data_IF_802285113712
#
_entry.id   IF_802285113712
#
_cell.length_a   1.000
_cell.length_b   1.000
_cell.length_c   1.000
_cell.angle_alpha   90.00
_cell.angle_beta   90.00
_cell.angle_gamma   90.00
#
_symmetry.space_group_name_H-M   'P 1'
#
loop_
_entity.id
_entity.type
_entity.pdbx_description
1 polymer ?
#
# COMPACT_ATOMS: atom_id res chain seq x y z
N UNK A 1 13.29 10.73 35.58
CA UNK A 1 14.02 9.52 34.99
C UNK A 1 12.63 8.54 33.97
N UNK A 2 12.68 8.26 32.87
CA UNK A 2 11.81 8.03 31.90
C UNK A 2 11.80 6.33 32.12
N UNK A 3 11.45 5.64 31.64
CA UNK A 3 10.93 4.30 31.65
C UNK A 3 12.14 4.01 30.60
N UNK A 4 12.51 5.31 29.57
CA UNK A 4 13.40 4.60 28.42
C UNK A 4 14.74 4.45 29.25
N UNK A 5 15.41 5.31 29.98
CA UNK A 5 16.79 5.52 30.98
C UNK A 5 16.65 4.25 31.47
N UNK A 6 15.61 3.14 31.83
CA UNK A 6 15.74 2.15 32.68
C UNK A 6 15.95 0.76 31.74
N UNK A 7 14.94 0.90 30.61
CA UNK A 7 15.11 0.03 29.34
C UNK A 7 16.82 -0.03 28.32
N UNK A 8 17.52 1.46 28.97
CA UNK A 8 18.71 1.61 27.75
C UNK A 8 19.53 0.36 28.62
N UNK A 9 19.75 -0.45 29.17
CA UNK A 9 20.54 -1.70 29.98
C UNK A 9 20.31 -2.59 28.66
N UNK A 10 19.23 -2.96 28.64
CA UNK A 10 18.81 -4.19 28.15
C UNK A 10 18.65 -3.91 26.22
N UNK A 11 18.90 -2.95 25.52
CA UNK A 11 18.89 -2.47 24.38
C UNK A 11 19.64 -3.61 23.85
N UNK A 12 21.12 -3.64 24.23
CA UNK A 12 22.16 -4.70 23.83
C UNK A 12 22.14 -5.89 24.17
N UNK A 13 21.22 -6.89 23.13
CA UNK A 13 21.12 -8.68 24.02
C UNK A 13 22.58 -8.81 24.06
N UNK A 14 23.95 -8.68 23.38
CA UNK A 14 24.75 -9.21 23.64
C UNK A 14 25.72 -8.61 24.84
N UNK A 15 25.29 -7.45 25.88
CA UNK A 15 25.69 -6.97 26.83
C UNK A 15 25.09 -7.83 27.92
N UNK A 16 25.87 -7.67 29.02
CA UNK A 16 25.48 -8.53 30.63
C UNK A 16 24.55 -7.37 31.01
N UNK A 17 23.39 -8.36 31.19
CA UNK A 17 22.07 -7.84 31.26
C UNK A 17 21.78 -8.00 32.84
N UNK A 18 21.19 -7.01 33.79
CA UNK A 18 20.88 -7.19 34.94
C UNK A 18 20.37 -8.30 35.45
N UNK A 19 20.24 -9.61 36.43
CA UNK A 19 19.79 -10.28 36.32
C UNK A 19 17.83 -10.42 36.33
N UNK A 20 17.55 -11.76 35.60
CA UNK A 20 16.02 -11.89 35.98
C UNK A 20 15.04 -10.95 36.94
N UNK A 21 15.52 -10.75 37.89
CA UNK A 21 14.42 -10.22 39.28
C UNK A 21 14.17 -8.70 38.41
N UNK A 22 15.04 -8.08 38.10
CA UNK A 22 15.75 -6.86 37.69
C UNK A 22 14.40 -6.90 36.65
N UNK A 23 14.54 -7.79 35.44
CA UNK A 23 13.99 -7.44 33.98
C UNK A 23 12.27 -7.94 34.54
N UNK A 24 12.01 -8.69 36.04
CA UNK A 24 10.21 -8.39 36.26
C UNK A 24 10.05 -7.70 37.06
N UNK A 25 10.65 -6.80 37.61
CA UNK A 25 10.23 -5.63 38.06
C UNK A 25 10.01 -4.50 36.94
N UNK A 26 11.05 -4.42 35.88
CA UNK A 26 10.78 -3.32 34.30
C UNK A 26 9.72 -3.52 33.80
N UNK A 27 9.46 -5.50 33.45
CA UNK A 27 8.30 -5.55 32.58
C UNK A 27 6.83 -5.10 33.63
N UNK A 28 6.76 -4.87 34.55
CA UNK A 28 5.62 -4.76 35.44
C UNK A 28 5.60 -2.89 35.19
N UNK A 29 6.34 -2.27 35.33
CA UNK A 29 6.50 -0.76 35.50
C UNK A 29 6.21 -0.82 33.42
N UNK A 30 7.06 -1.30 32.71
CA UNK A 30 6.38 -1.42 31.52
C UNK A 30 4.83 -1.46 30.73
N UNK A 31 4.18 -2.32 31.88
CA UNK A 31 2.71 -2.98 31.77
C UNK A 31 1.62 -1.53 32.12
N UNK A 32 2.26 -1.29 33.57
CA UNK A 32 1.99 -0.13 34.24
C UNK A 32 1.61 1.14 32.98
N UNK A 33 2.82 1.46 32.54
CA UNK A 33 3.07 2.71 32.07
C UNK A 33 2.19 2.87 30.46
N UNK A 34 2.22 1.68 30.12
CA UNK A 34 1.74 1.01 28.56
C UNK A 34 0.17 0.85 29.12
N UNK A 35 -0.55 0.65 29.92
CA UNK A 35 -1.68 0.32 30.51
C UNK A 35 -1.89 -0.89 29.75
N UNK A 36 -1.19 -1.62 29.32
CA UNK A 36 -1.06 -3.17 29.12
C UNK A 36 -1.16 -4.55 30.44
N UNK A 37 -1.91 -4.96 29.72
CA UNK A 37 -2.56 -6.22 30.22
C UNK A 37 -0.99 -6.99 30.00
N UNK A 38 -0.88 -8.09 31.24
CA UNK A 38 -0.07 -9.37 31.26
C UNK A 38 0.27 -9.79 29.94
N UNK A 39 -1.25 -9.84 29.73
CA UNK A 39 -1.25 -11.23 28.14
C UNK A 39 -0.92 -10.36 27.49
N UNK A 40 -1.26 -8.70 27.19
CA UNK A 40 -0.85 -8.06 25.68
C UNK A 40 0.80 -7.80 25.86
N UNK A 41 1.52 -7.95 27.05
CA UNK A 41 2.41 -7.37 27.24
C UNK A 41 3.63 -8.96 26.76
N UNK A 42 3.18 -9.94 26.99
CA UNK A 42 3.74 -11.39 26.58
C UNK A 42 3.46 -11.78 25.43
N UNK A 43 2.84 -10.96 24.42
CA UNK A 43 2.53 -11.53 23.40
C UNK A 43 3.15 -10.42 22.81
N UNK A 44 3.44 -9.63 22.82
CA UNK A 44 4.50 -8.53 22.37
C UNK A 44 5.78 -8.80 22.23
N UNK A 45 6.19 -9.45 23.42
CA UNK A 45 7.59 -9.66 23.66
C UNK A 45 8.10 -11.19 22.90
N UNK A 46 6.88 -11.47 22.34
CA UNK A 46 6.78 -13.12 22.25
C UNK A 46 7.34 -12.39 20.34
N UNK A 47 6.71 -11.42 19.77
CA UNK A 47 6.76 -10.85 18.48
C UNK A 47 8.18 -10.06 18.00
N UNK A 48 8.48 -9.37 19.51
CA UNK A 48 9.75 -8.72 19.37
C UNK A 48 11.21 -9.59 20.14
N UNK A 49 10.49 -10.70 20.02
CA UNK A 49 12.10 -11.74 20.85
C UNK A 49 12.97 -11.28 21.60
N UNK A 50 13.96 -11.19 21.25
CA UNK A 50 15.58 -10.39 21.85
C UNK A 50 15.50 -9.28 21.69
N UNK A 51 14.94 -9.12 20.66
CA UNK A 51 15.25 -7.30 20.61
C UNK A 51 13.90 -6.10 20.97
N UNK A 52 13.01 -7.05 22.23
CA UNK A 52 11.60 -6.20 22.64
C UNK A 52 12.37 -5.15 23.02
N UNK A 53 13.56 -5.15 23.97
CA UNK A 53 13.85 -4.32 24.51
C UNK A 53 14.68 -2.69 23.85
N UNK A 54 14.98 -3.38 22.70
CA UNK A 54 15.76 -2.20 21.45
C UNK A 54 14.08 -1.36 20.88
N UNK A 55 13.71 -2.20 20.47
CA UNK A 55 12.47 -2.10 19.96
C UNK A 55 11.44 -0.96 20.83
N UNK A 56 11.12 -1.11 22.12
CA UNK A 56 10.54 -0.63 22.57
C UNK A 56 11.34 1.19 22.77
N UNK A 57 12.80 1.23 23.49
CA UNK A 57 13.59 2.21 23.33
C UNK A 57 13.37 3.55 22.36
N UNK A 58 13.23 2.46 20.76
CA UNK A 58 13.23 3.15 19.35
C UNK A 58 11.87 3.89 19.15
N UNK A 59 10.86 2.72 19.65
CA UNK A 59 9.36 3.32 19.54
C UNK A 59 9.34 4.42 20.73
N UNK A 60 9.98 4.39 21.55
CA UNK A 60 9.91 5.65 23.04
C UNK A 60 10.17 6.67 22.26
N UNK A 61 11.57 6.84 21.45
CA UNK A 61 12.27 7.88 21.29
C UNK A 61 11.58 8.61 20.33
N UNK A 62 11.42 8.33 19.01
CA UNK A 62 10.57 8.68 18.31
C UNK A 62 9.23 9.73 18.35
N UNK A 63 9.35 10.59 17.55
CA UNK A 63 8.09 11.58 17.53
C UNK A 63 6.65 10.59 16.95
N UNK A 64 5.84 10.80 17.66
CA UNK A 64 4.45 10.36 16.94
C UNK A 64 3.52 11.38 16.66
N UNK A 65 2.93 11.12 15.50
CA UNK A 65 1.94 11.82 14.77
C UNK A 65 0.90 10.62 14.87
N UNK A 66 -0.20 11.00 15.52
CA UNK A 66 -1.65 10.08 14.90
C UNK A 66 -2.67 10.75 15.18
N UNK A 67 -3.40 10.91 13.72
CA UNK A 67 -4.74 11.20 13.40
C UNK A 67 -5.74 9.93 13.30
N UNK A 68 -6.57 9.78 14.46
CA UNK A 68 -7.74 9.34 14.58
C UNK A 68 -8.85 9.69 13.65
N UNK A 69 -9.68 9.33 12.77
CA UNK A 69 -10.56 9.48 12.06
C UNK A 69 -11.81 8.63 12.73
N UNK A 70 -13.00 8.94 13.31
CA UNK A 70 -14.26 8.09 13.58
C UNK A 70 -14.94 8.24 12.25
N UNK A 71 -14.80 7.14 11.55
CA UNK A 71 -15.94 6.97 10.92
C UNK A 71 -17.41 6.02 10.99
N UNK A 72 -18.53 6.89 10.65
CA UNK A 72 -19.78 6.84 10.93
C UNK A 72 -19.63 5.18 11.44
N UNK A 73 -20.27 4.50 12.31
CA UNK A 73 -19.93 2.88 12.25
C UNK A 73 -21.72 2.17 11.59
N UNK A 74 -22.46 2.66 10.87
CA UNK A 74 -23.58 2.38 10.05
C UNK A 74 -23.45 2.10 8.56
N UNK A 75 -24.16 0.92 8.03
CA UNK A 75 -23.95 0.90 6.77
C UNK A 75 -24.80 2.34 5.97
N UNK A 76 -25.74 3.05 6.42
CA UNK A 76 -26.57 4.34 6.34
C UNK A 76 -25.47 5.44 6.00
N UNK A 77 -24.41 5.62 6.84
CA UNK A 77 -23.62 6.56 7.15
C UNK A 77 -21.79 6.09 5.89
N UNK A 78 -22.02 4.61 5.51
CA UNK A 78 -20.85 4.21 4.43
C UNK A 78 -21.64 4.86 3.17
N UNK A 79 -23.00 4.47 2.95
CA UNK A 79 -23.57 5.02 1.59
C UNK A 79 -23.34 6.62 1.43
N UNK A 80 -23.52 7.26 2.42
CA UNK A 80 -23.31 8.86 2.22
C UNK A 80 -22.22 9.86 2.42
N UNK A 81 -21.48 8.59 2.98
CA UNK A 81 -20.17 8.70 3.31
C UNK A 81 -19.34 8.68 1.25
N UNK A 82 -19.37 7.08 0.78
CA UNK A 82 -19.40 7.03 -0.61
C UNK A 82 -20.17 8.00 -1.36
N UNK A 83 -21.18 8.20 -1.35
CA UNK A 83 -21.82 9.16 -2.52
C UNK A 83 -20.71 10.98 -2.36
N UNK A 84 -20.68 11.37 -0.96
CA UNK A 84 -20.18 12.59 -1.18
C UNK A 84 -18.72 12.36 -1.50
N UNK A 85 -17.63 11.37 -1.36
CA UNK A 85 -16.72 11.36 -2.20
C UNK A 85 -16.72 10.84 -3.60
N UNK A 86 -17.09 10.36 -3.49
CA UNK A 86 -18.12 10.45 -5.08
C UNK A 86 -17.96 11.51 -5.94
N UNK A 87 -18.79 12.00 -5.96
CA UNK A 87 -19.33 13.49 -5.72
C UNK A 87 -18.25 14.48 -5.97
N UNK A 88 -17.38 14.46 -4.98
CA UNK A 88 -16.05 15.24 -4.67
C UNK A 88 -15.46 14.65 -6.12
N UNK A 89 -14.89 13.73 -6.20
CA UNK A 89 -14.27 12.92 -7.27
C UNK A 89 -14.79 13.73 -8.70
N UNK A 90 -15.93 13.74 -8.85
CA UNK A 90 -16.76 14.21 -10.26
C UNK A 90 -16.40 15.31 -9.98
N UNK A 91 -16.78 16.26 -9.32
CA UNK A 91 -16.70 17.49 -9.09
C UNK A 91 -15.29 18.59 -9.44
N UNK A 92 -14.05 17.76 -9.21
CA UNK A 92 -12.70 17.84 -9.45
C UNK A 92 -12.30 16.72 -10.63
N UNK A 93 -12.78 16.24 -11.24
CA UNK A 93 -12.55 15.68 -12.41
C UNK A 93 -12.77 16.90 -13.73
N UNK A 94 -11.77 16.60 -14.24
CA UNK A 94 -11.52 17.59 -15.58
C UNK A 94 -12.51 17.10 -16.70
N UNK A 95 -13.19 16.04 -16.99
CA UNK A 95 -13.96 14.80 -17.45
C UNK A 95 -14.98 14.78 -16.96
N UNK A 96 -15.82 14.34 -17.43
CA UNK A 96 -17.16 13.91 -16.87
C UNK A 96 -17.13 12.36 -16.94
N UNK A 97 -16.60 11.71 -15.86
CA UNK A 97 -16.90 10.36 -15.48
C UNK A 97 -18.32 9.44 -15.82
N UNK A 98 -19.30 9.96 -15.81
CA UNK A 98 -20.68 9.32 -15.92
C UNK A 98 -20.97 8.82 -17.81
N UNK A 99 -19.94 9.46 -18.40
CA UNK A 99 -20.11 9.23 -20.19
C UNK A 99 -19.07 8.24 -21.00
N UNK A 100 -18.06 7.80 -20.24
CA UNK A 100 -16.94 7.50 -20.30
C UNK A 100 -16.85 5.67 -19.72
N UNK A 101 -16.08 5.17 -20.64
CA UNK A 101 -15.73 4.00 -20.41
C UNK A 101 -14.86 3.66 -19.21
N UNK A 102 -14.71 2.92 -17.86
CA UNK A 102 -13.87 3.25 -16.76
C UNK A 102 -12.96 2.08 -16.24
N UNK A 103 -11.77 2.27 -16.51
CA UNK A 103 -10.76 1.44 -16.12
C UNK A 103 -10.79 1.34 -14.53
N UNK A 104 -11.37 0.45 -13.54
CA UNK A 104 -10.84 0.78 -11.44
C UNK A 104 -9.50 0.50 -11.70
N UNK A 105 -8.58 0.74 -10.72
CA UNK A 105 -7.81 0.46 -10.19
C UNK A 105 -8.00 0.57 -9.05
N UNK A 106 -7.59 0.05 -8.01
CA UNK A 106 -7.21 -0.36 -6.76
C UNK A 106 -6.34 -0.42 -5.97
N UNK A 107 -5.38 0.22 -5.67
CA UNK A 107 -3.89 0.20 -5.46
C UNK A 107 -3.77 1.22 -4.85
N UNK A 108 -2.08 1.61 -4.98
CA UNK A 108 -1.63 2.95 -4.30
C UNK A 108 -1.66 4.23 -5.05
N UNK A 109 -1.56 4.90 -4.51
CA UNK A 109 -1.41 6.41 -5.85
C UNK A 109 -0.40 7.00 -6.00
N UNK A 110 1.06 6.17 -5.91
CA UNK A 110 1.79 5.69 -6.02
C UNK A 110 2.83 5.65 -7.73
N UNK A 111 2.47 4.23 -7.59
CA UNK A 111 2.62 2.97 -8.63
C UNK A 111 2.25 3.08 -9.88
N UNK A 112 1.24 3.39 -10.57
CA UNK A 112 0.52 3.55 -11.61
C UNK A 112 0.75 5.08 -11.79
N UNK A 113 0.72 6.02 -11.81
CA UNK A 113 0.99 7.12 -11.49
C UNK A 113 2.71 7.60 -12.24
N UNK A 114 3.62 6.66 -11.18
CA UNK A 114 5.07 6.91 -11.90
C UNK A 114 5.32 6.49 -12.85
N UNK A 115 4.88 5.27 -13.07
CA UNK A 115 5.35 4.24 -14.01
C UNK A 115 4.57 5.16 -15.71
N UNK A 116 3.19 5.92 -15.35
CA UNK A 116 2.67 6.12 -17.03
C UNK A 116 3.50 7.73 -17.16
N UNK A 117 3.83 8.52 -15.60
CA UNK A 117 3.91 9.66 -16.16
C UNK A 117 5.43 9.76 -16.33
N UNK A 118 6.51 8.97 -15.52
CA UNK A 118 7.90 8.89 -15.70
C UNK A 118 8.61 10.34 -15.13
N UNK A 119 7.64 10.86 -14.48
CA UNK A 119 8.22 11.85 -13.50
C UNK A 119 9.56 11.75 -12.74
N UNK A 120 9.63 10.73 -11.93
CA UNK A 120 10.76 10.62 -11.70
C UNK A 120 11.84 10.17 -12.20
N UNK A 121 11.88 9.12 -13.51
CA UNK A 121 12.95 9.23 -14.21
C UNK A 121 13.49 10.12 -15.06
N UNK A 122 12.63 11.47 -15.60
CA UNK A 122 13.39 12.29 -16.01
C UNK A 122 13.98 13.28 -15.21
N UNK A 123 13.91 12.87 -14.07
CA UNK A 123 14.73 13.90 -13.38
C UNK A 123 15.96 13.23 -12.27
N UNK A 124 15.80 12.24 -12.73
CA UNK A 124 17.17 10.94 -11.63
C UNK A 124 18.15 11.61 -11.72
N UNK A 125 19.22 13.06 -12.45
CA UNK A 125 19.74 13.56 -12.07
C UNK A 125 19.70 14.26 -10.86
N UNK A 126 18.38 15.24 -10.46
CA UNK A 126 18.11 15.73 -9.58
C UNK A 126 17.74 15.10 -8.07
N UNK A 127 17.63 13.45 -8.28
CA UNK A 127 16.78 12.78 -7.37
C UNK A 127 18.26 11.70 -6.13
N UNK A 128 19.23 11.58 -7.53
CA UNK A 128 20.56 11.23 -7.05
C UNK A 128 21.38 12.51 -6.47
N UNK A 129 20.95 13.41 -6.67
CA UNK A 129 21.63 14.57 -6.05
C UNK A 129 20.90 14.44 -4.13
N UNK A 130 19.77 14.43 -4.15
CA UNK A 130 18.54 14.26 -3.32
C UNK A 130 19.25 12.90 -2.73
N UNK A 131 19.75 12.38 -2.79
CA UNK A 131 19.66 10.81 -2.49
C UNK A 131 21.26 10.72 -1.42
N UNK A 132 22.02 11.93 -2.37
CA UNK A 132 23.92 11.99 -1.47
C UNK A 132 23.62 12.64 -0.29
N UNK A 133 22.60 13.75 -0.24
CA UNK A 133 21.66 14.67 0.82
C UNK A 133 21.27 13.91 2.07
N UNK A 134 20.54 12.63 1.45
CA UNK A 134 20.04 11.76 2.50
C UNK A 134 21.19 11.06 3.55
N UNK A 135 20.82 11.26 4.87
CA UNK A 135 22.05 10.42 5.88
C UNK A 135 21.99 8.71 5.57
N UNK A 136 21.53 8.21 4.29
CA UNK A 136 21.51 6.60 4.22
C UNK A 136 22.14 6.39 3.30
N UNK A 137 23.68 5.47 3.81
CA UNK A 137 24.70 5.57 2.85
C UNK A 137 23.94 3.89 1.96
N UNK A 138 23.63 3.22 3.01
CA UNK A 138 23.12 1.89 2.04
C UNK A 138 22.28 2.20 1.06
N UNK A 139 21.16 3.00 1.22
CA UNK A 139 20.61 3.48 -0.24
C UNK A 139 21.19 3.76 -1.64
N UNK A 140 22.47 4.97 -1.05
CA UNK A 140 23.30 5.78 -2.12
C UNK A 140 24.10 4.55 -2.38
N UNK A 141 24.80 2.96 -1.74
CA UNK A 141 25.78 2.16 -2.38
C UNK A 141 24.73 1.42 -2.97
N UNK A 142 23.44 1.21 -2.61
CA UNK A 142 22.53 -0.08 -3.72
C UNK A 142 22.36 1.23 -4.79
N UNK A 143 21.96 2.20 -4.95
CA UNK A 143 21.99 2.74 -6.23
C UNK A 143 23.29 2.87 -7.34
N UNK A 144 24.11 2.62 -6.70
CA UNK A 144 25.90 2.62 -7.24
C UNK A 144 25.84 1.56 -7.78
N UNK A 145 25.45 0.35 -7.00
CA UNK A 145 25.82 -0.84 -7.35
C UNK A 145 24.66 -1.31 -8.32
N UNK A 146 23.40 -1.14 -8.47
CA UNK A 146 22.46 -0.54 -9.23
C UNK A 146 22.62 -0.48 -10.93
N UNK A 147 23.26 0.67 -10.78
CA UNK A 147 23.95 1.53 -11.96
C UNK A 147 25.33 0.89 -12.35
N UNK A 148 26.29 0.28 -11.85
CA UNK A 148 27.08 -0.35 -12.49
C UNK A 148 26.46 -1.94 -12.73
N UNK A 149 25.48 -2.48 -12.66
CA UNK A 149 24.95 -3.43 -13.31
C UNK A 149 25.24 -4.53 -12.04
N UNK A 150 25.83 -3.82 -10.79
CA UNK A 150 26.27 -5.33 -9.86
C UNK A 150 24.88 -6.38 -9.24
N UNK A 151 24.08 -5.88 -9.24
CA UNK A 151 23.06 -6.43 -8.74
C UNK A 151 21.51 -6.24 -9.68
N UNK A 152 20.64 -7.41 -9.63
CA UNK A 152 19.71 -7.46 -10.60
C UNK A 152 18.49 -6.25 -10.22
N UNK A 153 18.58 -5.59 -9.29
CA UNK A 153 17.95 -4.25 -9.21
C UNK A 153 17.66 -3.20 -9.87
N UNK A 154 16.18 -3.02 -10.43
CA UNK A 154 16.39 -1.77 -11.58
C UNK A 154 16.05 -0.36 -10.79
N UNK A 155 16.80 0.74 -11.42
CA UNK A 155 16.93 2.09 -10.92
C UNK A 155 15.85 2.43 -10.59
N UNK A 156 14.34 2.21 -11.66
CA UNK A 156 13.23 2.71 -11.62
C UNK A 156 12.76 3.00 -10.27
N UNK A 157 12.40 1.98 -9.90
CA UNK A 157 12.15 1.55 -8.35
C UNK A 157 12.83 2.06 -7.23
N UNK A 158 14.03 2.07 -7.35
CA UNK A 158 14.69 2.81 -6.21
C UNK A 158 14.38 4.44 -6.48
N UNK A 159 13.71 4.91 -7.83
CA UNK A 159 13.70 5.96 -7.89
C UNK A 159 12.65 6.40 -8.07
N UNK A 160 11.37 5.80 -8.18
CA UNK A 160 10.13 5.92 -6.96
C UNK A 160 9.97 6.67 -5.62
N UNK A 161 11.07 5.43 -4.99
CA UNK A 161 10.95 5.69 -3.36
C UNK A 161 11.93 6.77 -2.67
N UNK A 162 12.98 7.18 -3.78
CA UNK A 162 13.88 8.35 -3.58
C UNK A 162 12.97 9.91 -4.08
N UNK A 163 12.00 9.58 -5.13
CA UNK A 163 11.23 10.64 -4.87
C UNK A 163 9.96 11.04 -4.04
N UNK A 164 9.64 9.87 -3.63
CA UNK A 164 8.49 10.09 -2.44
C UNK A 164 9.36 10.64 -1.10
N UNK A 165 10.48 10.22 -0.65
CA UNK A 165 11.49 10.73 0.27
C UNK A 165 11.55 12.32 0.15
N UNK A 166 11.96 12.61 -1.09
CA UNK A 166 11.67 13.89 -1.56
C UNK A 166 10.95 14.89 -1.37
N UNK A 167 9.32 14.08 -1.56
CA UNK A 167 8.12 15.17 -1.79
C UNK A 167 7.88 15.44 -0.27
N UNK A 168 8.37 14.36 0.73
CA UNK A 168 8.35 14.88 2.27
C UNK A 168 9.07 15.43 2.95
N UNK A 169 9.65 16.28 2.46
CA UNK A 169 11.03 17.20 2.71
C UNK A 169 10.09 18.80 2.70
N UNK A 170 10.85 19.13 3.20
CA UNK A 170 10.76 21.29 3.17
C UNK A 170 10.57 21.62 2.23
N UNK A 171 10.88 20.83 0.83
CA UNK A 171 10.44 21.29 -0.81
C UNK A 171 9.36 20.72 -0.94
N UNK A 172 8.37 20.02 -0.41
CA UNK A 172 7.49 19.34 -0.81
C UNK A 172 7.00 20.55 -1.78
N UNK A 173 6.28 21.24 -1.74
CA UNK A 173 5.49 22.02 -2.36
C UNK A 173 5.79 22.71 -3.60
N UNK A 174 6.96 22.85 -3.86
CA UNK A 174 7.24 23.13 -4.79
C UNK A 174 7.59 21.91 -6.21
N UNK A 175 8.15 20.79 -5.18
CA UNK A 175 8.21 19.69 -6.64
C UNK A 175 6.53 18.89 -6.49
N UNK A 176 5.68 19.17 -5.72
CA UNK A 176 4.63 18.56 -5.84
C UNK A 176 3.86 19.63 -7.09
N UNK A 177 3.96 20.88 -7.18
CA UNK A 177 3.34 21.72 -7.91
C UNK A 177 3.82 21.31 -9.26
N UNK A 178 5.56 21.51 -9.27
CA UNK A 178 5.89 20.40 -10.54
C UNK A 178 5.60 19.39 -10.97
N UNK A 179 5.23 18.15 -10.17
CA UNK A 179 4.46 17.04 -10.64
C UNK A 179 2.96 17.30 -11.34
N UNK A 180 2.39 17.68 -10.70
CA UNK A 180 0.68 17.92 -10.48
C UNK A 180 0.69 18.49 -11.86
N UNK A 181 1.56 19.43 -12.98
CA UNK A 181 1.71 20.13 -13.85
C UNK A 181 1.99 19.40 -14.55
N UNK A 182 3.23 18.83 -14.71
CA UNK A 182 3.42 17.43 -15.55
C UNK A 182 2.34 16.50 -15.73
N UNK A 183 1.76 15.78 -14.86
CA UNK A 183 1.26 14.94 -14.79
C UNK A 183 -0.40 15.26 -15.36
N UNK A 184 -0.85 16.53 -15.43
CA UNK A 184 -1.69 17.34 -16.36
C UNK A 184 -1.73 17.32 -17.42
N UNK A 185 -0.60 17.17 -18.04
CA UNK A 185 -0.06 17.82 -19.38
C UNK A 185 -0.09 16.29 -20.38
N UNK A 186 0.13 15.22 -18.97
CA UNK A 186 -0.56 13.61 -19.71
C UNK A 186 -1.65 13.28 -19.17
N UNK A 187 -2.86 14.07 -19.10
CA UNK A 187 -3.79 13.44 -18.79
C UNK A 187 -4.32 13.47 -17.27
N UNK A 188 -3.45 13.36 -16.05
CA UNK A 188 -3.16 12.49 -15.35
C UNK A 188 -3.83 13.65 -13.73
N UNK A 189 -4.89 13.71 -13.39
CA UNK A 189 -5.34 14.49 -12.36
C UNK A 189 -5.22 13.76 -10.86
N UNK A 190 -4.51 14.41 -9.62
CA UNK A 190 -4.63 14.05 -8.51
C UNK A 190 -6.02 14.90 -8.21
N UNK A 191 -6.78 13.61 -7.01
CA UNK A 191 -7.64 14.75 -6.21
C UNK A 191 -7.53 13.60 -5.01
N UNK A 192 -7.20 14.92 -4.09
CA UNK A 192 -6.91 14.39 -2.01
C UNK A 192 -8.07 14.51 -1.75
N UNK A 193 -8.78 13.23 -1.13
CA UNK A 193 -9.57 13.04 -0.17
C UNK A 193 -9.48 13.45 1.06
N UNK A 194 -10.06 14.77 1.20
CA UNK A 194 -10.17 15.38 2.66
C UNK A 194 -11.22 15.16 3.57
N UNK A 195 -12.53 14.27 2.97
CA UNK A 195 -13.57 14.92 4.28
C UNK A 195 -13.74 13.93 4.72
N UNK A 196 -14.06 12.60 4.19
CA UNK A 196 -15.24 11.05 4.83
C UNK A 196 -14.31 9.73 4.58
N UNK A 197 -13.92 9.51 3.88
CA UNK A 197 -12.94 8.28 3.36
C UNK A 197 -11.69 9.64 3.29
N UNK A 198 -10.42 8.47 3.66
CA UNK A 198 -9.07 8.44 3.21
C UNK A 198 -8.65 8.06 2.40
N UNK A 199 -9.42 7.87 1.32
CA UNK A 199 -8.90 7.19 -0.11
C UNK A 199 -8.83 8.34 -0.79
N UNK A 200 -7.46 8.32 -1.56
CA UNK A 200 -6.91 9.67 -2.18
C UNK A 200 -7.51 8.74 -3.84
N UNK A 201 -7.90 9.17 -4.78
CA UNK A 201 -7.72 9.22 -6.46
C UNK A 201 -7.44 9.55 -7.07
N UNK A 202 -7.27 9.18 -8.29
CA UNK A 202 -6.61 9.70 -9.82
C UNK A 202 -7.45 9.41 -10.84
N UNK A 203 -7.85 10.92 -11.60
CA UNK A 203 -8.28 10.12 -12.55
C UNK A 203 -7.35 10.29 -13.82
N UNK A 204 -7.25 9.31 -14.55
CA UNK A 204 -6.64 9.60 -16.04
C UNK A 204 -7.39 9.24 -17.50
N UNK A 205 -6.75 10.22 -18.08
CA UNK A 205 -7.33 10.62 -19.13
C UNK A 205 -6.75 9.62 -20.49
N UNK A 206 -6.86 8.36 -20.75
CA UNK A 206 -5.93 7.57 -21.23
C UNK A 206 -5.59 7.52 -22.78
N UNK A 207 -6.51 8.41 -23.41
CA UNK A 207 -5.65 9.42 -24.79
C UNK A 207 -4.73 10.37 -24.77
N UNK A 208 -4.78 10.88 -23.53
CA UNK A 208 -3.58 11.86 -23.31
C UNK A 208 -2.29 11.02 -22.83
N UNK A 209 -2.60 10.15 -22.60
CA UNK A 209 -0.99 9.41 -21.52
C UNK A 209 -0.21 9.58 -23.02
N UNK A 210 0.67 9.57 -22.55
CA UNK A 210 2.23 9.98 -23.25
C UNK A 210 3.32 8.92 -23.16
N UNK A 211 3.40 7.99 -24.44
CA UNK A 211 3.89 6.42 -24.50
C UNK A 211 5.62 7.12 -24.06
N UNK A 212 6.01 8.37 -24.80
CA UNK A 212 7.03 8.44 -24.38
C UNK A 212 8.10 8.58 -23.26
N UNK A 213 6.88 9.09 -22.25
CA UNK A 213 7.64 9.54 -20.97
C UNK A 213 7.17 8.19 -19.84
N UNK A 214 6.77 6.81 -20.63
CA UNK A 214 5.99 5.60 -19.92
C UNK A 214 7.51 4.75 -19.21
N UNK A 215 7.13 4.52 -18.22
CA UNK A 215 8.55 3.60 -17.23
C UNK A 215 8.92 2.80 -18.50
N UNK A 216 9.74 2.57 -18.93
CA UNK A 216 10.78 1.46 -20.43
C UNK A 216 9.58 0.07 -20.16
N UNK A 217 9.76 -0.17 -18.82
CA UNK A 217 8.80 -2.06 -18.67
C UNK A 217 7.08 -1.48 -19.09
N UNK A 218 6.41 -0.94 -19.82
CA UNK A 218 5.60 -0.33 -20.34
C UNK A 218 5.64 -0.50 -21.56
N UNK A 219 6.46 0.11 -22.20
CA UNK A 219 7.05 0.44 -23.70
C UNK A 219 6.55 -1.27 -24.51
N UNK A 220 5.25 -1.02 -25.20
CA UNK A 220 4.84 -2.15 -26.01
C UNK A 220 4.38 -1.21 -27.02
N UNK A 221 4.89 -2.34 -28.48
CA UNK A 221 4.41 -1.97 -30.16
C UNK A 221 2.97 -1.34 -30.23
N UNK A 222 2.53 -1.36 -29.32
CA UNK A 222 0.89 -0.71 -29.63
C UNK A 222 0.23 -0.05 -28.44
N UNK A 223 1.34 0.78 -28.26
CA UNK A 223 1.03 2.14 -27.50
C UNK A 223 0.27 3.24 -28.32
N UNK A 224 0.38 3.14 -29.83
CA UNK A 224 -0.41 4.41 -30.28
C UNK A 224 -1.88 4.14 -30.60
N UNK A 225 -2.15 3.09 -30.07
CA UNK A 225 -3.91 2.72 -29.75
C UNK A 225 -4.41 3.67 -28.73
N UNK A 226 -3.55 3.85 -27.51
CA UNK A 226 -3.66 4.74 -26.46
C UNK A 226 -4.76 6.22 -26.97
N UNK A 227 -3.93 6.85 -27.83
CA UNK A 227 -4.63 7.98 -28.50
C UNK A 227 -5.83 7.62 -28.72
N UNK A 228 -6.40 6.56 -29.53
CA UNK A 228 -7.98 6.62 -29.84
C UNK A 228 -8.94 6.38 -29.41
N UNK A 229 -8.23 5.97 -27.64
CA UNK A 229 -8.84 5.82 -26.73
C UNK A 229 -9.86 6.42 -25.94
N UNK A 230 -10.98 6.73 -25.90
CA UNK A 230 -11.77 7.25 -24.87
C UNK A 230 -12.11 7.03 -23.66
N UNK A 231 -11.24 6.17 -22.94
CA UNK A 231 -11.27 5.13 -21.93
C UNK A 231 -11.14 6.27 -20.15
N UNK A 232 -11.27 6.03 -19.52
CA UNK A 232 -10.81 6.51 -18.62
C UNK A 232 -10.04 5.41 -17.47
N UNK A 233 -8.98 6.01 -16.90
CA UNK A 233 -8.64 4.64 -15.76
C UNK A 233 -8.70 5.76 -14.09
N UNK A 234 -9.95 5.19 -13.00
CA UNK A 234 -9.82 5.51 -12.06
C UNK A 234 -8.74 4.78 -10.87
N UNK A 235 -8.11 5.44 -10.88
CA UNK A 235 -7.43 4.96 -9.64
C UNK A 235 -7.34 5.54 -8.26
N UNK A 236 -7.71 4.45 -6.91
CA UNK A 236 -7.71 4.83 -5.57
C UNK A 236 -6.59 4.11 -5.38
N UNK A 237 -6.07 5.00 -3.25
CA UNK A 237 -6.21 4.00 -2.65
C UNK A 237 -6.35 3.15 -1.43
N UNK A 238 -5.93 2.16 -0.97
CA UNK A 238 -6.56 1.43 -0.50
C UNK A 238 -7.86 1.62 0.52
N UNK A 239 -9.12 1.43 0.39
CA UNK A 239 -10.37 1.37 0.95
C UNK A 239 -10.44 0.35 1.74
N UNK A 240 -10.28 0.39 2.93
CA UNK A 240 -10.11 -0.76 3.83
C UNK A 240 -11.66 -1.58 3.99
N UNK A 241 -11.94 -2.69 4.07
CA UNK A 241 -12.55 -3.81 4.54
C UNK A 241 -14.21 -2.87 3.54
N UNK A 242 -15.49 -2.88 4.42
CA UNK A 242 -16.63 -2.44 3.75
C UNK A 242 -16.33 -1.14 2.80
N UNK A 243 -15.49 -0.45 3.14
CA UNK A 243 -14.90 0.31 2.14
C UNK A 243 -15.25 0.31 0.84
N UNK A 244 -14.32 -0.64 0.48
CA UNK A 244 -13.93 -1.47 -1.02
C UNK A 244 -15.13 -1.93 -1.98
N UNK A 245 -16.45 -2.75 -0.74
CA UNK A 245 -17.82 -2.46 -1.51
C UNK A 245 -18.81 -1.65 -1.69
N UNK A 246 -18.77 -0.80 -0.89
CA UNK A 246 -19.28 0.63 -0.85
C UNK A 246 -18.46 1.27 -2.00
N UNK A 247 -17.63 1.66 -2.23
CA UNK A 247 -16.73 2.46 -3.32
C UNK A 247 -17.34 2.00 -4.73
N UNK A 248 -16.48 0.78 -5.09
CA UNK A 248 -16.62 -0.29 -6.42
C UNK A 248 -18.33 0.09 -6.47
N UNK A 249 -19.25 -0.90 -5.98
CA UNK A 249 -20.83 -0.49 -6.20
C UNK A 249 -21.26 0.59 -6.48
N UNK A 250 -20.59 2.13 -5.91
CA UNK A 250 -21.47 3.16 -5.87
C UNK A 250 -20.43 3.81 -7.83
N UNK A 251 -19.40 3.28 -8.06
CA UNK A 251 -18.39 3.64 -9.61
C UNK A 251 -19.28 3.03 -10.26
N UNK A 252 -19.86 1.44 -9.88
CA UNK A 252 -19.93 0.59 -10.74
C UNK A 252 -21.71 1.15 -11.54
N UNK A 253 -22.24 2.03 -10.79
CA UNK A 253 -23.67 2.41 -10.91
C UNK A 253 -23.94 3.58 -11.23
N UNK A 254 -22.56 4.58 -11.67
CA UNK A 254 -22.34 6.19 -11.68
C UNK A 254 -21.60 6.35 -12.87
N UNK A 255 -21.05 5.14 -13.15
CA UNK A 255 -20.21 5.15 -14.44
C UNK A 255 -21.02 4.30 -15.87
N UNK A 256 -20.88 4.59 -17.20
CA UNK A 256 -21.57 4.59 -18.54
C UNK A 256 -21.26 2.96 -18.64
N UNK A 257 -19.67 2.50 -18.35
CA UNK A 257 -18.90 1.38 -18.66
C UNK A 257 -18.07 1.11 -18.41
N UNK A 258 -18.17 0.11 -16.99
CA UNK A 258 -17.33 -0.30 -16.12
C UNK A 258 -16.37 -0.92 -17.20
N UNK A 259 -15.22 -1.25 -17.41
CA UNK A 259 -14.33 -2.38 -18.68
C UNK A 259 -13.73 -3.00 -17.93
N UNK A 260 -12.95 -2.80 -16.46
CA UNK A 260 -12.06 -3.79 -15.94
C UNK A 260 -11.82 -3.11 -14.87
N UNK A 261 -12.17 -4.05 -13.52
CA UNK A 261 -11.28 -4.05 -12.48
C UNK A 261 -10.47 -4.87 -11.65
N UNK A 262 -9.28 -4.02 -11.33
CA UNK A 262 -8.15 -4.00 -11.07
C UNK A 262 -7.63 -3.78 -9.55
N UNK A 263 -7.13 -4.81 -8.26
CA UNK A 263 -6.86 -4.78 -6.99
C UNK A 263 -5.95 -5.78 -7.20
N UNK A 264 -4.69 -4.34 -6.88
CA UNK A 264 -3.14 -4.61 -5.73
C UNK A 264 -3.31 -4.13 -5.12
N UNK A 265 -3.08 -5.07 -4.23
CA UNK A 265 -2.67 -4.65 -2.42
C UNK A 265 -1.59 -4.97 -1.86
N UNK A 266 -1.63 -5.34 -0.46
CA UNK A 266 -0.85 -6.26 0.53
C UNK A 266 -1.32 -7.05 0.87
N UNK A 267 -0.79 -8.32 1.17
CA UNK A 267 -1.23 -9.61 2.09
C UNK A 267 -0.33 -10.28 3.31
N UNK A 268 -0.94 -10.73 4.01
CA UNK A 268 0.13 -11.34 4.88
C UNK A 268 -0.20 -12.63 4.62
N UNK A 269 0.76 -13.38 4.26
CA UNK A 269 0.95 -15.05 3.38
C UNK A 269 1.78 -15.72 4.60
N UNK A 270 1.29 -17.15 4.30
CA UNK A 270 1.38 -18.09 5.21
C UNK A 270 2.23 -19.08 4.38
N UNK A 271 2.23 -19.00 3.48
CA UNK A 271 3.72 -19.72 2.40
C UNK A 271 4.42 -18.96 1.65
N UNK A 272 4.47 -18.22 0.88
CA UNK A 272 5.13 -17.11 0.61
C UNK A 272 6.11 -16.30 0.98
N UNK A 273 6.87 -15.81 0.70
CA UNK A 273 8.16 -14.69 0.89
C UNK A 273 7.86 -13.30 0.96
N UNK A 274 8.33 -12.09 1.89
CA UNK A 274 8.24 -11.06 1.42
C UNK A 274 8.91 -10.67 -0.10
N UNK A 275 7.96 -9.97 -0.87
CA UNK A 275 8.12 -9.84 -2.53
C UNK A 275 7.17 -10.94 -3.09
N UNK A 276 7.16 -11.87 -2.74
CA UNK A 276 6.27 -12.81 -3.82
C UNK A 276 4.89 -12.18 -3.72
N UNK A 277 4.21 -12.30 -5.25
CA UNK A 277 2.86 -11.77 -6.21
C UNK A 277 2.42 -12.98 -5.48
N UNK A 278 0.84 -12.85 -4.86
CA UNK A 278 -0.01 -14.29 -5.35
C UNK A 278 -1.01 -14.07 -5.55
N UNK A 279 -1.58 -14.38 -6.07
CA UNK A 279 -2.91 -14.26 -7.12
C UNK A 279 -3.83 -15.46 -6.94
N UNK A 280 -5.08 -15.48 -5.68
CA UNK A 280 -5.91 -16.23 -5.57
C UNK A 280 -6.98 -16.44 -6.11
N UNK A 281 -7.21 -17.14 -6.86
CA UNK A 281 -8.51 -18.01 -7.49
C UNK A 281 -9.60 -18.43 -6.46
N UNK A 282 -9.31 -18.04 -5.04
CA UNK A 282 -10.29 -18.41 -3.89
C UNK A 282 -10.25 -17.58 -3.26
N UNK A 283 -11.55 -16.64 -2.55
CA UNK A 283 -11.20 -16.05 -2.11
C UNK A 283 -12.72 -15.92 -0.64
N UNK A 284 -12.23 -16.59 0.43
CA UNK A 284 -13.15 -16.40 1.29
C UNK A 284 -13.62 -14.84 1.74
N UNK A 285 -15.01 -14.63 2.27
CA UNK A 285 -15.20 -13.11 2.69
C UNK A 285 -15.67 -13.28 4.23
N UNK A 286 -15.00 -12.75 5.07
CA UNK A 286 -15.79 -13.07 6.60
C UNK A 286 -16.88 -11.88 6.63
N UNK A 287 -17.06 -10.86 5.68
CA UNK A 287 -17.59 -9.79 6.22
C UNK A 287 -19.70 -10.48 5.65
N UNK A 288 -19.39 -10.92 3.85
CA UNK A 288 -20.41 -11.75 3.67
C UNK A 288 -20.66 -12.91 4.18
N UNK A 289 -19.48 -13.72 4.21
CA UNK A 289 -19.58 -15.13 4.85
C UNK A 289 -19.61 -15.74 3.70
N UNK A 290 -19.07 -15.20 2.43
CA UNK A 290 -19.34 -15.96 0.81
C UNK A 290 -17.96 -16.32 0.52
N UNK A 291 -17.75 -17.51 -0.48
CA UNK A 291 -16.79 -17.95 -1.30
C UNK A 291 -16.60 -17.45 -2.80
N UNK A 292 -15.98 -16.85 -2.90
CA UNK A 292 -15.75 -16.70 -4.52
C UNK A 292 -14.57 -17.25 -5.41
N UNK A 293 -15.00 -17.93 -6.33
CA UNK A 293 -14.39 -18.90 -6.83
C UNK A 293 -14.14 -17.97 -8.32
N UNK A 294 -13.24 -17.71 -8.66
CA UNK A 294 -13.23 -16.55 -10.41
C UNK A 294 -12.04 -16.83 -11.29
N UNK A 295 -11.95 -16.61 -11.72
CA UNK A 295 -10.84 -16.33 -12.79
C UNK A 295 -9.99 -15.29 -12.98
N UNK A 296 -9.00 -14.60 -12.58
CA UNK A 296 -7.52 -13.70 -13.04
C UNK A 296 -7.78 -13.43 -14.37
N UNK A 297 -7.89 -12.43 -14.45
CA UNK A 297 -6.93 -11.92 -15.78
C UNK A 297 -5.79 -11.64 -16.02
N UNK A 298 -5.11 -11.96 -15.04
CA UNK A 298 -3.05 -12.47 -15.01
C UNK A 298 -2.83 -13.55 -14.64
N UNK A 299 -1.53 -14.18 -14.47
CA UNK A 299 -1.54 -15.50 -14.39
C UNK A 299 -0.16 -15.11 -13.67
N UNK A 300 0.38 -16.47 -13.04
CA UNK A 300 2.08 -16.37 -12.74
C UNK A 300 2.74 -16.31 -14.23
N UNK A 301 2.75 -16.18 -15.16
CA UNK A 301 3.25 -16.64 -16.38
C UNK A 301 3.31 -15.13 -17.21
N UNK A 302 2.12 -14.60 -16.80
CA UNK A 302 1.97 -13.01 -16.99
C UNK A 302 2.80 -11.85 -16.15
N UNK A 303 2.95 -12.37 -14.97
CA UNK A 303 3.43 -11.46 -14.16
C UNK A 303 5.28 -11.60 -13.74
N UNK A 304 5.42 -13.06 -14.03
CA UNK A 304 6.91 -13.80 -13.38
C UNK A 304 8.12 -12.44 -14.17
N UNK A 305 7.87 -12.78 -15.39
CA UNK A 305 8.92 -11.96 -16.08
C UNK A 305 9.15 -10.45 -15.67
N UNK A 306 8.43 -9.41 -14.93
CA UNK A 306 8.61 -8.17 -14.39
C UNK A 306 9.20 -8.44 -13.17
N UNK A 307 8.92 -9.46 -12.57
CA UNK A 307 9.43 -9.81 -11.14
C UNK A 307 10.65 -9.72 -10.91
N UNK A 308 11.89 -8.68 -10.02
CA UNK A 308 13.24 -9.06 -9.84
C UNK A 308 13.72 -10.07 -8.95
N UNK A 309 12.78 -9.82 -7.44
CA UNK A 309 12.82 -10.91 -6.61
C UNK A 309 11.55 -11.62 -5.88
N UNK A 310 11.53 -12.25 -5.68
CA UNK A 310 10.38 -13.02 -5.44
C UNK A 310 9.68 -14.03 -6.01
N UNK A 311 8.82 -14.61 -6.20
CA UNK A 311 8.03 -15.44 -7.10
C UNK A 311 6.73 -15.77 -7.33
N UNK A 312 5.82 -15.81 -8.01
CA UNK A 312 4.53 -15.41 -8.07
C UNK A 312 3.95 -16.89 -7.95
N UNK A 313 2.83 -16.48 -7.73
CA UNK A 313 2.20 -18.04 -6.80
C UNK A 313 0.89 -18.12 -7.38
N UNK A 314 0.48 -18.51 -7.77
CA UNK A 314 -0.96 -18.76 -8.57
C UNK A 314 -1.62 -19.84 -8.01
N UNK A 315 -3.01 -19.91 -8.70
CA UNK A 315 -3.93 -20.53 -7.39
C UNK A 315 -4.16 -20.28 -5.68
N UNK A 316 -4.07 -19.33 -5.83
CA UNK A 316 -3.88 -19.52 -4.40
C UNK A 316 -5.07 -19.03 -3.45
N UNK A 317 -5.20 -19.22 -2.13
CA UNK A 317 -6.98 -19.64 -1.62
C UNK A 317 -6.41 -18.21 -0.60
N UNK A 318 -7.24 -17.74 -0.51
CA UNK A 318 -7.41 -15.85 0.22
C UNK A 318 -8.52 -15.88 1.06
N UNK A 319 -8.20 -15.21 2.37
CA UNK A 319 -9.58 -14.71 3.03
C UNK A 319 -9.32 -13.23 3.25
N UNK A 320 -10.33 -12.23 3.41
CA UNK A 320 -10.73 -11.27 3.52
C UNK A 320 -10.87 -10.85 5.38
N UNK A 321 -10.41 -10.62 5.86
CA UNK A 321 -10.68 -10.57 7.29
C UNK A 321 -11.69 -9.12 7.20
N UNK A 322 -11.95 -9.29 8.82
CA UNK A 322 -12.97 -8.38 9.16
C UNK A 322 -12.28 -7.23 10.28
N UNK A 323 -11.19 -7.31 10.58
CA UNK A 323 -10.38 -7.10 11.46
C UNK A 323 -8.41 -6.93 11.26
N UNK A 324 -8.25 -5.91 11.36
CA UNK A 324 -6.98 -5.93 11.16
C UNK A 324 -5.28 -5.97 12.39
N UNK A 325 -6.45 -7.38 12.72
CA UNK A 325 -5.10 -8.82 13.99
C UNK A 325 -4.89 -9.73 12.85
N UNK A 326 -4.48 -9.43 11.25
CA UNK A 326 -3.92 -10.20 10.33
C UNK A 326 -2.62 -11.26 10.97
N UNK A 327 -2.44 -11.43 12.42
CA UNK A 327 -1.22 -11.90 12.76
C UNK A 327 -1.59 -12.43 14.08
N UNK A 328 -2.76 -12.59 14.43
CA UNK A 328 -3.59 -13.50 15.42
C UNK A 328 -2.74 -15.01 15.15
N UNK A 329 -1.86 -15.67 16.32
CA UNK A 329 -1.77 -16.73 16.33
C UNK A 329 -2.40 -18.46 16.52
N UNK A 330 -3.68 -17.90 16.96
CA UNK A 330 -5.06 -18.59 17.03
C UNK A 330 -5.52 -18.66 15.72
N UNK A 331 -5.57 -18.11 14.75
CA UNK A 331 -6.22 -17.67 14.15
C UNK A 331 -5.19 -18.26 12.43
N UNK A 332 -4.15 -17.39 12.41
CA UNK A 332 -3.00 -18.18 11.60
C UNK A 332 -3.35 -19.81 11.49
N UNK A 333 -3.33 -20.49 12.59
CA UNK A 333 -3.30 -22.20 12.28
C UNK A 333 -4.50 -22.64 11.98
N UNK A 334 -5.37 -21.95 12.12
CA UNK A 334 -6.50 -22.22 11.75
C UNK A 334 -6.61 -21.87 10.09
N UNK A 335 -6.37 -20.64 9.47
CA UNK A 335 -6.55 -20.49 8.30
C UNK A 335 -5.05 -21.89 7.53
N UNK A 336 -4.25 -21.81 8.32
CA UNK A 336 -3.14 -23.00 7.47
C UNK A 336 -3.62 -23.91 7.06
N UNK A 337 -4.20 -24.65 7.83
CA UNK A 337 -4.77 -26.06 8.02
C UNK A 337 -5.94 -25.55 7.71
N UNK A 338 -6.81 -24.85 7.22
CA UNK A 338 -8.03 -24.87 6.12
C UNK A 338 -7.70 -24.01 4.67
N UNK A 339 -6.13 -24.53 4.71
CA UNK A 339 -5.51 -23.97 3.01
C UNK A 339 -5.26 -22.61 2.85
N UNK A 340 -5.51 -21.86 3.67
CA UNK A 340 -5.77 -20.66 3.06
C UNK A 340 -4.22 -20.01 2.98
N UNK A 341 -3.54 -19.32 2.21
CA UNK A 341 -2.15 -18.70 1.47
C UNK A 341 -2.39 -17.28 1.65
N UNK A 342 -2.93 -16.58 1.90
CA UNK A 342 -3.03 -15.50 1.59
C UNK A 342 -4.48 -14.52 2.97
N UNK A 343 -4.17 -13.72 3.57
CA UNK A 343 -5.34 -12.83 4.87
C UNK A 343 -4.73 -11.48 4.32
N UNK A 344 -5.48 -10.51 3.37
CA UNK A 344 -5.69 -9.53 2.88
C UNK A 344 -7.55 -8.99 3.86
N UNK A 345 -7.75 -7.63 3.42
CA UNK A 345 -8.77 -6.98 4.07
C UNK A 345 -10.17 -6.43 2.78
N UNK A 346 -9.83 -6.53 1.30
CA UNK A 346 -10.60 -5.89 0.06
C UNK A 346 -11.04 -6.65 -0.50
N UNK A 347 -10.23 -8.08 -0.85
CA UNK A 347 -10.91 -8.86 -2.21
C UNK A 347 -12.43 -9.15 -2.09
N UNK A 348 -12.51 -9.66 -0.88
CA UNK A 348 -13.96 -10.25 -0.63
C UNK A 348 -14.98 -9.35 -1.12
N UNK A 349 -14.93 -8.30 0.12
CA UNK A 349 -15.60 -6.80 -0.67
C UNK A 349 -15.80 -6.87 -1.92
N UNK A 350 -14.99 -6.33 -2.84
CA UNK A 350 -14.62 -5.77 -3.92
C UNK A 350 -15.37 -7.05 -5.04
N UNK A 351 -15.17 -8.55 -4.54
CA UNK A 351 -16.40 -9.55 -5.28
C UNK A 351 -17.81 -9.36 -4.94
N UNK A 352 -18.26 -9.07 -3.74
CA UNK A 352 -19.66 -8.67 -3.58
C UNK A 352 -19.93 -7.37 -3.64
N UNK A 353 -19.05 -6.81 -4.49
CA UNK A 353 -20.00 -5.42 -5.29
C UNK A 353 -20.04 -5.70 -6.56
N UNK A 354 -19.87 -6.91 -7.11
CA UNK A 354 -19.72 -7.19 -8.64
C UNK A 354 -20.79 -8.09 -9.06
#
# INVERSE_FOLDING_TARGET
HSLLDKLEPWRDPDQAVPGEVAWRTLRQEIAEVLEFSSEDLARLESIWGDQFAAWLCDVGQQPKRFAVRLLAGSRVDYRKATRRWWSFITDASPVDLSERPVYFISSNVHSVVNMLSGFALRREEDLARHLQDMDDQELVEEYSRIRKGEIPSRSENLLYFILRDHMDTHRADEIWNQREQEEALCGIKHIDSHHVFDVEAQVIEVCRLRPDWFDPRLRVPELDRLAQSNALIVNIDYPLGMGAYHILSHIATSVDSLRGVYILGKAATLNGRIGDAMIPYVIHDEHSRNTYLFNNCFTAVNVAPYLVHGTTLDNQKAISVRGTFLQNDRYMDVFYREGYTDIEMEAGPYLSAV
#
